data_IF_581510080874
#
_entry.id   IF_581510080874
#
_cell.length_a   1.000
_cell.length_b   1.000
_cell.length_c   1.000
_cell.angle_alpha   90.00
_cell.angle_beta   90.00
_cell.angle_gamma   90.00
#
_symmetry.space_group_name_H-M   'P 1'
#
loop_
_entity.id
_entity.type
_entity.pdbx_description
1 polymer ?
#
# COMPACT_ATOMS: atom_id res chain seq x y z
N UNK A 1 42.33 -21.46 -16.25
CA UNK A 1 42.00 -22.75 -16.49
C UNK A 1 40.71 -23.60 -15.91
N UNK A 2 39.63 -23.37 -16.88
CA UNK A 2 38.60 -24.25 -16.13
C UNK A 2 37.60 -23.86 -15.93
N UNK A 3 36.59 -23.26 -17.08
CA UNK A 3 35.26 -22.67 -16.73
C UNK A 3 34.21 -23.48 -16.72
N UNK A 4 32.68 -23.79 -16.18
CA UNK A 4 31.91 -24.63 -16.48
C UNK A 4 31.14 -24.35 -17.52
N UNK A 5 30.50 -24.80 -18.13
CA UNK A 5 29.19 -24.75 -19.65
C UNK A 5 28.26 -24.95 -19.10
N UNK A 6 27.23 -23.88 -19.85
CA UNK A 6 25.96 -24.09 -19.34
C UNK A 6 25.73 -24.60 -20.35
N UNK A 7 24.45 -25.31 -20.29
CA UNK A 7 23.41 -26.52 -21.17
C UNK A 7 22.50 -25.40 -21.41
N UNK A 8 21.34 -24.99 -22.62
CA UNK A 8 20.26 -24.55 -22.92
C UNK A 8 19.66 -25.94 -22.49
N UNK A 9 18.21 -25.32 -21.70
CA UNK A 9 16.96 -25.72 -21.81
C UNK A 9 16.28 -25.55 -22.88
N UNK A 10 15.97 -26.92 -23.42
CA UNK A 10 14.76 -26.64 -24.65
C UNK A 10 13.37 -27.04 -24.12
N UNK A 11 12.65 -26.54 -24.64
CA UNK A 11 11.35 -26.78 -24.50
C UNK A 11 10.80 -27.34 -25.40
N UNK A 12 9.81 -28.58 -26.11
CA UNK A 12 9.32 -28.82 -26.96
C UNK A 12 8.00 -28.12 -27.36
N UNK A 13 8.27 -28.03 -28.25
CA UNK A 13 6.83 -27.43 -29.05
C UNK A 13 5.71 -28.84 -29.66
N UNK A 14 4.51 -28.61 -29.14
CA UNK A 14 3.44 -29.55 -29.87
C UNK A 14 2.24 -29.05 -30.97
N UNK A 15 2.80 -29.39 -32.15
CA UNK A 15 2.00 -28.87 -33.31
C UNK A 15 1.07 -29.54 -33.46
N UNK A 16 -0.66 -28.85 -33.01
CA UNK A 16 -1.63 -29.45 -33.55
C UNK A 16 -1.94 -29.52 -35.10
N UNK A 17 -1.76 -30.93 -35.88
CA UNK A 17 -2.54 -31.07 -36.83
C UNK A 17 -3.79 -30.53 -37.33
N UNK A 18 -4.42 -30.10 -38.08
CA UNK A 18 -5.65 -30.06 -38.48
C UNK A 18 -5.63 -30.52 -39.62
N UNK A 19 -6.70 -31.68 -39.78
CA UNK A 19 -7.30 -31.94 -41.24
C UNK A 19 -8.94 -32.23 -41.31
N UNK A 20 -9.12 -31.34 -41.57
CA UNK A 20 -10.57 -31.45 -42.61
C UNK A 20 -10.91 -32.24 -43.38
N UNK A 21 -11.92 -32.77 -43.87
CA UNK A 21 -12.57 -34.03 -44.45
C UNK A 21 -14.36 -33.76 -44.74
N UNK A 22 -14.41 -32.99 -46.27
CA UNK A 22 -15.89 -32.49 -46.57
C UNK A 22 -15.86 -33.83 -47.23
N UNK A 23 -17.12 -34.45 -46.90
CA UNK A 23 -17.97 -35.34 -47.71
C UNK A 23 -19.39 -35.19 -47.74
N UNK A 24 -20.19 -34.88 -48.76
CA UNK A 24 -20.65 -34.92 -49.69
C UNK A 24 -21.71 -36.24 -49.41
N UNK A 25 -23.31 -35.90 -49.50
CA UNK A 25 -24.47 -36.24 -50.40
C UNK A 25 -25.17 -37.76 -50.25
N UNK A 26 -25.64 -37.77 -49.77
CA UNK A 26 -27.28 -38.14 -50.64
C UNK A 26 -28.68 -38.65 -50.35
N UNK A 27 -29.88 -38.62 -50.93
CA UNK A 27 -31.22 -38.60 -50.19
C UNK A 27 -31.17 -40.23 -50.34
N UNK A 28 -32.25 -40.36 -49.59
CA UNK A 28 -33.33 -41.18 -49.91
C UNK A 28 -34.28 -41.46 -48.75
N UNK A 29 -35.52 -41.21 -48.77
CA UNK A 29 -36.99 -41.84 -48.28
C UNK A 29 -37.14 -43.52 -48.16
N UNK A 30 -37.55 -43.46 -46.93
CA UNK A 30 -39.11 -44.58 -46.47
C UNK A 30 -39.18 -45.28 -45.94
N UNK A 31 -39.95 -45.52 -44.98
CA UNK A 31 -40.61 -46.26 -44.02
C UNK A 31 -40.58 -46.24 -42.53
N UNK A 32 -42.06 -45.90 -42.32
CA UNK A 32 -42.55 -46.13 -40.93
C UNK A 32 -41.90 -46.94 -39.91
N UNK A 33 -41.35 -47.00 -38.47
CA UNK A 33 -41.64 -47.85 -37.98
C UNK A 33 -42.28 -47.39 -36.18
N UNK A 34 -42.97 -47.00 -36.02
CA UNK A 34 -43.38 -46.69 -34.49
C UNK A 34 -42.40 -47.39 -33.70
N UNK A 35 -41.20 -47.60 -33.15
CA UNK A 35 -41.00 -47.78 -32.05
C UNK A 35 -40.74 -46.89 -30.83
N UNK A 36 -41.97 -47.40 -29.82
CA UNK A 36 -41.06 -46.85 -28.07
C UNK A 36 -40.24 -47.07 -27.58
N UNK A 37 -38.94 -46.09 -27.91
CA UNK A 37 -37.77 -46.11 -26.91
C UNK A 37 -38.41 -45.60 -25.61
N UNK A 38 -38.52 -46.62 -24.46
CA UNK A 38 -38.40 -46.08 -22.81
C UNK A 38 -36.98 -45.76 -22.09
N UNK A 39 -37.20 -44.44 -22.55
CA UNK A 39 -35.76 -43.74 -22.38
C UNK A 39 -35.50 -43.81 -20.59
N UNK A 40 -35.27 -44.62 -20.09
CA UNK A 40 -34.49 -44.05 -18.73
C UNK A 40 -33.44 -42.69 -18.43
N UNK A 41 -33.94 -41.54 -18.48
CA UNK A 41 -33.53 -40.21 -17.88
C UNK A 41 -32.46 -40.91 -16.73
N UNK A 42 -31.91 -41.63 -16.93
CA UNK A 42 -30.47 -41.12 -15.44
C UNK A 42 -30.42 -40.21 -15.34
N UNK A 43 -30.67 -39.58 -14.16
CA UNK A 43 -30.14 -38.28 -13.53
C UNK A 43 -28.67 -38.71 -12.62
N UNK A 44 -27.70 -38.13 -13.73
CA UNK A 44 -26.20 -37.87 -13.38
C UNK A 44 -26.58 -36.87 -12.37
N UNK A 45 -26.74 -36.86 -11.29
CA UNK A 45 -26.54 -35.65 -10.23
C UNK A 45 -25.03 -35.05 -10.38
N UNK A 46 -24.68 -34.05 -11.36
CA UNK A 46 -23.55 -33.77 -10.84
C UNK A 46 -23.38 -33.28 -9.63
N UNK A 47 -22.46 -33.58 -9.02
CA UNK A 47 -22.21 -33.13 -8.14
C UNK A 47 -21.05 -31.92 -8.35
N UNK A 48 -21.75 -30.44 -8.55
CA UNK A 48 -21.05 -29.36 -8.43
C UNK A 48 -19.97 -29.49 -7.16
N UNK A 49 -18.62 -29.55 -7.97
CA UNK A 49 -17.68 -29.51 -6.90
C UNK A 49 -18.02 -27.95 -5.78
N UNK A 50 -17.97 -28.27 -4.52
CA UNK A 50 -18.11 -27.55 -3.53
C UNK A 50 -16.42 -26.82 -3.56
N UNK A 51 -16.25 -25.51 -4.14
CA UNK A 51 -15.43 -24.79 -4.19
C UNK A 51 -14.85 -24.69 -2.21
N UNK A 52 -14.29 -25.68 -2.16
CA UNK A 52 -13.34 -25.25 -0.59
C UNK A 52 -12.86 -24.07 -0.18
N UNK A 53 -13.60 -23.08 0.14
CA UNK A 53 -13.44 -21.71 0.82
C UNK A 53 -11.68 -21.90 1.12
N UNK A 54 -10.73 -21.31 0.10
CA UNK A 54 -9.51 -21.82 0.50
C UNK A 54 -9.02 -21.02 1.90
N UNK A 55 -9.09 -21.30 3.00
CA UNK A 55 -8.81 -20.78 4.22
C UNK A 55 -7.07 -20.27 4.44
N UNK A 56 -6.58 -20.63 3.39
CA UNK A 56 -5.14 -20.25 3.03
C UNK A 56 -4.86 -18.46 2.79
N UNK A 57 -4.15 -17.88 4.00
CA UNK A 57 -3.81 -16.83 4.13
C UNK A 57 -3.83 -16.04 3.09
N UNK A 58 -4.36 -14.42 2.86
CA UNK A 58 -4.22 -13.56 1.90
C UNK A 58 -2.56 -14.04 1.37
N UNK A 59 -2.76 -14.33 0.00
CA UNK A 59 -0.76 -14.04 -0.74
C UNK A 59 -0.50 -12.75 -0.50
N UNK A 60 -1.27 -11.67 -0.46
CA UNK A 60 -0.57 -10.17 0.02
C UNK A 60 -0.58 -10.32 1.34
N UNK A 61 -0.56 -10.98 2.34
CA UNK A 61 -0.26 -10.88 3.42
C UNK A 61 0.76 -11.49 3.58
N UNK A 62 1.20 -12.45 3.58
CA UNK A 62 2.34 -13.52 2.90
C UNK A 62 3.41 -13.14 2.47
N UNK A 63 3.38 -12.40 1.16
CA UNK A 63 4.11 -11.74 0.99
C UNK A 63 5.31 -10.67 1.30
N UNK A 64 4.13 -9.70 2.47
CA UNK A 64 4.80 -8.55 3.19
C UNK A 64 5.06 -9.57 4.48
N UNK A 65 5.02 -10.58 4.50
CA UNK A 65 5.33 -11.22 6.18
C UNK A 65 7.13 -11.83 6.07
N UNK A 66 6.94 -12.77 4.51
CA UNK A 66 7.28 -13.81 4.08
C UNK A 66 8.70 -13.46 3.43
N UNK A 67 8.64 -12.43 2.18
CA UNK A 67 8.93 -12.74 1.03
C UNK A 67 10.36 -11.57 1.38
N UNK A 68 11.33 -12.10 0.33
CA UNK A 68 12.59 -11.38 0.61
C UNK A 68 12.41 -10.44 -0.48
N UNK A 69 11.08 -10.57 -1.29
CA UNK A 69 11.67 -9.07 -2.31
C UNK A 69 10.84 -8.00 -1.45
N UNK A 70 9.89 -8.18 -0.23
CA UNK A 70 9.24 -7.28 0.15
C UNK A 70 10.66 -6.50 1.19
N UNK A 71 11.10 -7.42 1.57
CA UNK A 71 12.49 -7.08 2.22
C UNK A 71 13.18 -6.08 1.51
N UNK A 72 13.52 -6.31 0.13
CA UNK A 72 14.43 -5.70 -0.63
C UNK A 72 13.90 -5.01 -1.41
N UNK A 73 12.60 -4.70 -1.73
CA UNK A 73 12.39 -3.40 -2.32
C UNK A 73 11.87 -2.35 -1.41
N UNK A 74 11.04 -2.38 -0.02
CA UNK A 74 11.59 -1.74 1.15
C UNK A 74 12.48 -0.78 1.61
N UNK A 75 13.85 -1.74 1.43
CA UNK A 75 15.21 -1.60 1.98
C UNK A 75 15.83 -0.37 0.15
N UNK A 76 15.24 -0.35 -0.77
CA UNK A 76 15.33 -0.05 -2.24
C UNK A 76 14.87 1.71 -1.56
N UNK A 77 13.44 0.99 -1.61
CA UNK A 77 12.89 2.72 -1.27
C UNK A 77 13.57 3.45 -0.32
N UNK A 78 13.96 3.13 1.14
CA UNK A 78 14.84 3.92 1.76
C UNK A 78 16.12 3.75 1.62
N UNK A 79 16.79 3.61 0.65
CA UNK A 79 18.00 3.37 0.26
C UNK A 79 18.44 5.19 -1.06
N UNK A 80 17.03 4.79 -1.50
CA UNK A 80 17.35 5.80 -2.71
C UNK A 80 16.92 6.97 -2.08
N UNK A 81 15.85 6.81 -1.03
CA UNK A 81 16.09 8.63 -0.69
C UNK A 81 17.27 8.75 0.24
N UNK A 82 17.86 7.76 1.16
CA UNK A 82 19.26 8.20 1.90
C UNK A 82 20.20 8.67 1.01
N UNK A 83 20.19 8.39 -0.34
CA UNK A 83 21.05 8.91 -1.23
C UNK A 83 20.76 10.22 -1.88
N UNK A 84 19.31 10.43 -1.61
CA UNK A 84 18.64 11.87 -2.28
C UNK A 84 19.06 12.93 -1.08
N UNK A 85 18.77 12.63 -0.06
CA UNK A 85 18.60 13.43 1.06
C UNK A 85 19.99 15.07 1.04
N UNK A 86 21.21 14.87 0.92
CA UNK A 86 22.01 15.50 0.82
C UNK A 86 21.30 16.71 -0.58
N UNK A 87 21.39 16.09 -1.45
CA UNK A 87 20.61 17.03 -2.63
C UNK A 87 19.74 17.61 -2.25
N UNK A 88 18.79 16.82 -1.67
CA UNK A 88 17.42 18.11 -1.09
C UNK A 88 17.55 18.92 -0.17
N UNK A 89 18.08 18.70 0.77
CA UNK A 89 18.88 19.36 2.51
C UNK A 89 19.28 20.58 1.27
N UNK A 90 20.20 20.92 0.64
CA UNK A 90 21.23 21.73 -0.49
C UNK A 90 20.53 22.29 -1.12
N UNK A 91 19.28 22.14 -1.94
CA UNK A 91 17.71 22.65 -2.59
C UNK A 91 17.12 23.49 -1.93
N UNK A 92 17.71 24.68 -1.35
CA UNK A 92 16.17 25.50 -1.22
C UNK A 92 14.86 25.97 -1.87
N UNK A 93 15.30 25.67 -2.88
CA UNK A 93 14.19 26.01 -3.76
C UNK A 93 12.83 24.55 -4.01
N UNK A 94 13.76 23.77 -3.25
CA UNK A 94 13.19 22.35 -3.56
C UNK A 94 12.32 21.69 -2.47
N UNK A 95 10.52 21.52 -2.80
CA UNK A 95 9.88 20.96 -1.94
C UNK A 95 9.12 20.39 -2.27
N UNK A 96 8.73 19.15 -1.86
CA UNK A 96 8.31 17.71 -2.07
C UNK A 96 6.58 18.04 -1.72
N UNK A 97 5.98 19.29 -1.28
CA UNK A 97 4.24 19.48 -1.29
C UNK A 97 4.47 20.88 -2.77
N UNK A 98 3.88 20.01 -4.14
CA UNK A 98 3.89 20.71 -5.03
C UNK A 98 3.65 22.42 -4.82
N UNK A 99 2.62 22.53 -4.23
CA UNK A 99 1.91 23.82 -4.00
C UNK A 99 2.86 24.75 -3.02
N UNK A 100 3.79 24.20 -2.28
CA UNK A 100 4.35 25.28 -0.95
C UNK A 100 4.62 26.51 -1.83
N UNK A 101 4.63 27.33 -1.22
CA UNK A 101 5.00 28.56 -1.89
C UNK A 101 5.88 28.94 -0.31
N UNK A 102 7.48 30.04 -0.79
CA UNK A 102 7.62 30.78 0.34
C UNK A 102 8.72 29.50 1.24
N UNK A 103 8.95 28.85 0.83
CA UNK A 103 9.62 27.54 1.32
C UNK A 103 11.08 27.74 1.73
N UNK A 104 11.81 28.83 1.08
CA UNK A 104 13.17 28.83 0.83
C UNK A 104 14.51 29.27 1.97
N UNK A 105 13.17 29.55 2.91
CA UNK A 105 13.82 29.85 4.20
C UNK A 105 13.51 28.96 5.28
N UNK A 106 12.42 28.17 5.28
CA UNK A 106 11.73 27.45 5.93
C UNK A 106 13.02 26.49 6.70
N UNK A 107 13.03 25.99 7.84
CA UNK A 107 14.19 24.66 8.07
C UNK A 107 13.49 23.42 7.22
N UNK A 108 14.22 22.63 6.97
CA UNK A 108 13.99 21.33 5.97
C UNK A 108 12.78 20.30 6.89
N UNK A 109 12.52 19.57 7.08
CA UNK A 109 11.42 18.39 6.95
C UNK A 109 11.28 17.64 6.13
N UNK A 110 11.12 16.74 6.77
CA UNK A 110 10.07 15.42 6.17
C UNK A 110 9.09 14.47 6.96
N UNK A 111 7.78 14.61 5.96
CA UNK A 111 7.01 13.67 6.77
C UNK A 111 6.73 12.44 6.30
N UNK A 112 6.35 11.20 7.25
CA UNK A 112 6.46 10.20 6.65
C UNK A 112 5.22 9.48 8.00
N UNK A 113 4.21 8.56 7.05
CA UNK A 113 3.29 7.86 7.49
C UNK A 113 3.84 6.95 8.36
N UNK A 114 3.13 5.92 9.35
CA UNK A 114 3.56 5.15 10.55
C UNK A 114 3.40 4.00 10.03
N UNK A 115 2.24 3.16 9.64
CA UNK A 115 1.77 1.37 9.31
C UNK A 115 1.83 1.44 8.18
N UNK A 116 2.55 0.62 7.64
CA UNK A 116 3.01 -0.28 6.52
C UNK A 116 4.09 0.91 5.66
N UNK A 117 4.68 2.09 6.40
CA UNK A 117 5.69 2.85 6.23
C UNK A 117 7.01 3.04 7.19
N UNK A 118 6.19 3.00 8.15
CA UNK A 118 7.70 3.43 8.99
C UNK A 118 7.44 1.45 9.54
N UNK A 119 6.19 0.91 10.31
CA UNK A 119 6.18 -0.51 11.35
C UNK A 119 5.44 -1.05 10.15
N UNK A 120 5.13 -2.35 10.52
CA UNK A 120 4.94 -3.47 9.71
C UNK A 120 3.70 -3.81 10.44
N UNK A 121 2.31 -3.34 10.21
CA UNK A 121 1.08 -4.22 10.56
C UNK A 121 0.30 -5.81 10.32
N UNK A 122 1.54 -6.27 9.77
CA UNK A 122 0.64 -7.60 8.86
C UNK A 122 0.37 -8.98 10.00
N UNK A 123 1.28 -8.57 10.60
CA UNK A 123 1.03 -10.05 12.29
C UNK A 123 -0.63 -9.13 12.72
N UNK A 124 -1.13 -8.03 12.59
CA UNK A 124 -1.88 -7.35 13.15
C UNK A 124 -3.59 -8.04 12.34
N UNK A 125 -2.71 -8.11 10.72
CA UNK A 125 -3.50 -8.02 9.57
C UNK A 125 -4.52 -9.62 9.40
N UNK A 126 -3.21 -10.68 9.81
CA UNK A 126 -3.38 -11.98 10.01
C UNK A 126 -3.91 -12.49 10.92
N UNK A 127 -3.76 -12.13 12.41
CA UNK A 127 -4.48 -12.43 13.50
C UNK A 127 -5.47 -11.59 14.03
N UNK A 128 -6.10 -10.43 13.58
CA UNK A 128 -7.72 -10.27 14.28
C UNK A 128 -8.67 -10.50 13.41
N UNK A 129 -9.93 -11.16 14.27
CA UNK A 129 -11.15 -11.76 13.84
C UNK A 129 -11.53 -10.27 13.25
N UNK A 130 -12.48 -10.38 12.43
CA UNK A 130 -13.35 -9.64 11.21
C UNK A 130 -14.36 -9.22 12.30
N UNK A 131 -15.05 -7.80 11.89
CA UNK A 131 -14.58 -7.18 11.17
C UNK A 131 -13.46 -6.39 11.98
N UNK A 132 -12.43 -5.98 11.17
CA UNK A 132 -11.68 -4.34 11.61
C UNK A 132 -12.39 -3.89 12.28
N UNK A 133 -11.96 -2.90 13.40
CA UNK A 133 -12.23 -1.71 14.28
C UNK A 133 -11.00 -0.97 14.77
N UNK A 134 -11.09 0.34 14.70
CA UNK A 134 -10.14 1.25 15.30
C UNK A 134 -9.77 0.59 16.87
N UNK A 135 -10.25 0.19 17.62
CA UNK A 135 -10.26 0.11 19.35
C UNK A 135 -9.82 -1.29 18.89
N UNK A 136 -9.84 -2.11 18.05
CA UNK A 136 -8.88 -3.54 18.05
C UNK A 136 -7.54 -3.32 17.38
N UNK A 137 -7.22 -2.30 16.60
CA UNK A 137 -6.21 -1.78 16.16
C UNK A 137 -5.19 -1.08 17.03
N UNK A 138 -6.24 -0.18 18.19
CA UNK A 138 -5.37 0.74 18.99
C UNK A 138 -4.64 -0.31 20.03
N UNK A 139 -5.72 -1.40 20.37
CA UNK A 139 -5.31 -2.44 21.28
C UNK A 139 -3.82 -2.92 21.40
N UNK A 140 -4.14 -3.20 19.75
CA UNK A 140 -2.83 -4.18 19.18
C UNK A 140 -1.32 -3.11 19.32
N UNK A 141 -1.27 -1.97 18.85
CA UNK A 141 -0.19 -0.72 18.57
C UNK A 141 -0.01 -0.64 20.27
N UNK A 142 -1.22 -0.54 21.30
CA UNK A 142 -1.21 -0.85 22.76
C UNK A 142 0.22 -1.91 23.18
N UNK A 143 -0.15 -2.76 22.41
CA UNK A 143 1.31 -4.17 22.89
C UNK A 143 2.33 -3.80 22.07
N UNK A 144 2.64 -3.05 21.48
CA UNK A 144 4.08 -2.27 20.92
C UNK A 144 4.99 -3.30 20.08
N UNK A 145 4.57 -3.94 19.49
CA UNK A 145 5.04 -5.57 18.98
C UNK A 145 5.00 -5.51 17.34
N UNK A 146 4.69 -4.06 16.90
CA UNK A 146 4.85 -3.92 15.60
C UNK A 146 6.09 -3.84 15.11
N UNK A 147 6.96 -4.87 14.15
CA UNK A 147 7.89 -4.45 13.51
C UNK A 147 8.08 -3.81 12.36
N UNK A 148 9.69 -3.24 12.34
CA UNK A 148 10.13 -2.12 11.29
C UNK A 148 10.29 -2.58 10.57
N UNK A 149 10.02 -1.80 9.54
CA UNK A 149 9.57 -1.51 8.02
C UNK A 149 11.16 -1.85 7.65
N UNK A 150 11.49 -2.52 6.91
CA UNK A 150 13.22 -2.82 6.44
C UNK A 150 13.89 -1.59 5.98
N UNK A 151 14.98 -0.97 6.85
CA UNK A 151 15.53 0.35 6.46
C UNK A 151 14.97 1.72 6.58
N UNK A 152 13.86 1.41 7.26
CA UNK A 152 13.31 2.92 7.75
C UNK A 152 13.74 3.35 9.00
N UNK A 153 14.36 2.46 10.47
CA UNK A 153 14.76 3.34 11.50
C UNK A 153 16.60 4.11 11.09
N UNK A 154 17.49 2.99 9.84
CA UNK A 154 18.35 3.67 9.59
C UNK A 154 18.55 5.03 8.96
N UNK A 155 17.48 4.88 8.01
CA UNK A 155 16.82 6.62 6.84
C UNK A 155 16.12 7.23 8.31
N UNK A 156 15.87 7.47 9.28
CA UNK A 156 15.13 8.18 10.03
C UNK A 156 16.37 8.72 11.06
N UNK A 157 17.29 7.73 11.11
CA UNK A 157 17.82 8.20 11.81
C UNK A 157 19.61 9.31 11.19
N UNK A 158 19.86 8.61 10.17
CA UNK A 158 20.30 9.59 8.97
C UNK A 158 19.38 10.63 8.71
N UNK A 159 18.20 10.97 8.83
CA UNK A 159 18.20 12.45 8.61
C UNK A 159 17.78 13.27 9.63
N UNK A 160 17.54 12.59 10.99
CA UNK A 160 17.84 13.36 12.26
C UNK A 160 18.64 13.83 12.39
N UNK A 161 20.00 13.14 11.94
CA UNK A 161 21.43 13.12 12.71
C UNK A 161 21.99 14.61 10.69
N UNK A 162 21.11 14.84 10.15
CA UNK A 162 21.60 15.72 8.87
C UNK A 162 20.71 16.83 9.27
N UNK A 163 20.47 17.10 10.66
CA UNK A 163 19.61 18.16 10.58
C UNK A 163 18.02 18.46 10.38
N UNK A 164 17.88 17.17 10.24
CA UNK A 164 16.51 17.56 9.40
C UNK A 164 14.93 17.12 10.47
N UNK A 165 14.04 17.65 10.45
CA UNK A 165 12.84 17.57 11.05
C UNK A 165 12.58 16.15 10.39
N UNK A 166 11.78 15.64 11.44
CA UNK A 166 10.94 14.25 10.96
C UNK A 166 9.59 14.18 11.88
N UNK A 167 8.55 14.06 11.03
CA UNK A 167 7.35 14.25 10.99
C UNK A 167 6.44 13.18 10.86
N UNK A 168 5.97 12.74 11.62
CA UNK A 168 5.11 11.05 11.44
C UNK A 168 3.16 11.42 11.22
N UNK A 169 2.88 11.31 10.20
CA UNK A 169 1.49 11.62 10.30
C UNK A 169 0.27 10.50 9.73
N UNK A 170 0.04 10.06 10.60
CA UNK A 170 -0.46 8.97 10.86
C UNK A 170 -2.04 9.23 10.60
N UNK A 171 -2.93 8.46 9.81
CA UNK A 171 -4.46 7.89 9.79
C UNK A 171 -5.08 7.33 11.34
N UNK A 172 -3.66 7.13 12.44
CA UNK A 172 -4.36 6.63 13.97
C UNK A 172 -5.64 7.75 14.55
N UNK A 173 -6.41 7.48 14.90
CA UNK A 173 -7.45 8.33 15.48
C UNK A 173 -7.05 8.86 16.62
N UNK A 174 -6.87 9.77 17.17
CA UNK A 174 -7.07 10.66 18.41
C UNK A 174 -8.67 10.73 18.76
N UNK A 175 -8.59 10.05 20.56
CA UNK A 175 -9.90 9.55 21.00
C UNK A 175 -9.36 10.93 22.27
N UNK A 176 -9.89 11.73 21.85
CA UNK A 176 -9.51 13.22 23.09
C UNK A 176 -10.05 12.88 23.49
N UNK A 177 -9.26 12.64 24.81
CA UNK A 177 -9.91 12.54 26.65
C UNK A 177 -10.83 14.43 26.85
N UNK A 178 -11.41 14.62 28.05
CA UNK A 178 -11.78 16.04 28.20
C UNK A 178 -10.63 17.11 28.54
N UNK A 179 -9.50 16.79 28.57
CA UNK A 179 -8.36 18.08 28.67
C UNK A 179 -7.83 17.80 27.43
N UNK A 180 -8.20 17.66 25.99
CA UNK A 180 -7.79 17.26 25.10
C UNK A 180 -6.68 16.62 24.66
N UNK A 181 -5.95 16.39 25.96
CA UNK A 181 -4.84 14.77 25.41
C UNK A 181 -5.77 13.56 24.87
N UNK A 182 -4.23 13.04 24.07
CA UNK A 182 -4.56 12.33 23.16
C UNK A 182 -3.74 10.66 23.62
N UNK A 183 -4.21 9.93 24.21
CA UNK A 183 -3.07 8.87 24.46
C UNK A 183 -2.63 7.89 23.35
N UNK A 184 -3.33 7.57 22.36
CA UNK A 184 -2.94 7.29 21.01
C UNK A 184 -1.87 7.70 20.26
N UNK A 185 -1.43 9.49 20.48
CA UNK A 185 -0.34 9.76 20.26
C UNK A 185 1.11 9.32 20.85
N UNK A 186 1.16 9.38 22.35
CA UNK A 186 2.11 8.51 23.16
C UNK A 186 2.24 7.00 22.86
N UNK A 187 1.23 5.94 22.59
CA UNK A 187 1.37 4.76 21.74
C UNK A 187 2.01 5.22 20.54
N UNK A 188 1.71 5.32 19.87
CA UNK A 188 2.53 5.60 17.91
C UNK A 188 3.59 6.46 18.50
N UNK A 189 3.80 7.18 19.50
CA UNK A 189 5.21 7.31 19.30
C UNK A 189 6.35 6.37 20.25
N UNK A 190 5.39 5.54 21.26
CA UNK A 190 6.42 4.25 21.83
C UNK A 190 6.67 3.61 20.74
N UNK A 191 5.25 3.02 20.14
CA UNK A 191 5.42 2.16 18.64
C UNK A 191 6.77 2.33 18.10
N UNK A 192 7.13 3.93 17.53
CA UNK A 192 8.06 3.93 16.99
C UNK A 192 9.46 3.87 17.74
N UNK A 193 9.75 4.05 18.63
CA UNK A 193 10.92 3.81 19.57
C UNK A 193 11.42 2.24 19.86
N UNK A 194 10.19 1.45 20.20
CA UNK A 194 10.68 0.05 20.52
C UNK A 194 10.69 -0.65 18.76
N UNK A 195 10.06 0.00 17.47
CA UNK A 195 10.80 0.18 16.63
C UNK A 195 12.25 0.32 16.21
N UNK A 196 12.74 1.16 16.82
CA UNK A 196 14.26 1.52 17.00
C UNK A 196 13.82 2.71 16.02
N UNK A 197 12.89 3.56 15.70
CA UNK A 197 12.84 4.85 15.35
C UNK A 197 12.93 5.61 16.16
N UNK A 198 13.75 6.90 16.74
CA UNK A 198 13.51 7.94 17.78
C UNK A 198 12.23 8.49 17.09
N UNK A 199 11.70 8.83 18.31
CA UNK A 199 10.22 9.48 18.18
C UNK A 199 9.96 10.11 19.24
N UNK A 200 9.11 10.83 19.77
CA UNK A 200 8.76 11.65 20.48
C UNK A 200 7.16 12.55 20.18
N UNK A 201 6.39 12.42 21.05
CA UNK A 201 5.04 12.86 20.97
C UNK A 201 4.79 13.92 20.04
N UNK A 202 5.95 15.36 20.09
CA UNK A 202 5.30 16.03 19.38
C UNK A 202 5.36 16.31 17.42
N UNK A 203 6.38 15.10 17.29
CA UNK A 203 6.70 14.29 16.06
C UNK A 203 5.53 13.59 15.68
N UNK A 204 4.53 13.72 15.73
CA UNK A 204 3.57 13.03 15.80
C UNK A 204 2.37 13.54 15.27
N UNK A 205 1.56 13.49 14.47
CA UNK A 205 0.45 14.35 13.76
C UNK A 205 -0.70 13.05 13.81
N UNK A 206 -1.89 13.12 14.57
CA UNK A 206 -3.43 11.71 14.23
C UNK A 206 -4.33 12.40 13.33
N UNK A 207 -5.15 12.10 12.95
CA UNK A 207 -6.50 12.11 12.46
C UNK A 207 -7.00 12.13 13.85
N UNK A 208 -7.88 13.26 14.06
CA UNK A 208 -9.04 13.71 14.89
C UNK A 208 -8.35 14.29 16.03
N UNK A 209 -6.81 14.50 15.91
CA UNK A 209 -6.36 15.21 16.94
C UNK A 209 -6.89 17.19 16.75
N UNK A 210 -7.02 16.99 15.87
CA UNK A 210 -8.05 19.02 15.96
C UNK A 210 -8.72 18.93 15.12
N UNK A 211 -10.25 20.23 15.24
CA UNK A 211 -10.79 20.42 14.34
C UNK A 211 -10.97 20.00 12.71
N UNK A 212 -11.69 19.50 12.27
CA UNK A 212 -10.92 19.29 10.43
C UNK A 212 -9.83 18.54 10.24
N UNK A 213 -9.21 17.85 10.96
CA UNK A 213 -8.35 17.16 11.18
C UNK A 213 -8.66 15.58 10.61
N UNK A 214 -9.04 14.89 9.93
CA UNK A 214 -9.82 14.16 9.27
C UNK A 214 -9.02 12.72 8.58
N UNK A 215 -9.16 11.93 8.16
CA UNK A 215 -8.23 10.85 7.55
C UNK A 215 -8.03 11.59 6.41
N UNK A 216 -8.47 12.54 5.77
CA UNK A 216 -7.69 13.50 4.44
C UNK A 216 -5.78 14.08 5.37
N UNK A 217 -4.65 13.69 4.69
CA UNK A 217 -3.56 14.32 4.97
C UNK A 217 -3.41 15.26 4.85
N UNK A 218 -3.53 15.83 3.61
CA UNK A 218 -3.37 17.14 3.08
C UNK A 218 -3.67 18.37 4.26
N UNK A 219 -4.79 18.20 5.00
CA UNK A 219 -4.40 19.37 5.71
C UNK A 219 -3.46 19.35 7.05
N UNK A 220 -3.38 18.24 7.33
CA UNK A 220 -1.76 18.10 7.80
C UNK A 220 -0.53 18.38 7.82
N UNK A 221 -0.44 18.12 6.13
CA UNK A 221 0.86 18.61 5.75
C UNK A 221 0.53 20.07 5.56
N UNK A 222 -0.34 20.75 5.14
CA UNK A 222 0.05 22.14 4.99
C UNK A 222 0.35 22.49 6.32
N UNK A 223 -0.35 22.26 7.30
CA UNK A 223 0.14 22.82 8.91
C UNK A 223 1.24 22.28 9.12
N UNK A 224 2.28 21.61 8.84
CA UNK A 224 3.83 21.83 9.13
C UNK A 224 4.57 22.38 7.69
N UNK A 225 3.73 22.10 6.39
CA UNK A 225 4.21 23.37 5.42
C UNK A 225 4.55 24.66 5.93
N UNK A 226 3.78 24.87 6.76
CA UNK A 226 3.64 26.50 7.30
C UNK A 226 4.80 27.29 7.99
N UNK A 227 5.40 25.87 8.71
CA UNK A 227 6.93 26.37 9.54
C UNK A 227 7.85 25.45 9.02
N UNK A 228 7.77 24.42 7.82
CA UNK A 228 8.78 23.66 7.39
C UNK A 228 8.76 23.45 6.42
N UNK A 229 10.28 23.75 5.34
CA UNK A 229 10.19 23.26 3.79
C UNK A 229 10.23 21.80 3.83
N UNK A 230 8.85 20.94 3.05
CA UNK A 230 9.13 19.52 3.45
C UNK A 230 9.91 18.84 2.38
N UNK A 231 10.95 18.50 2.46
CA UNK A 231 11.49 18.08 1.24
C UNK A 231 11.39 16.76 0.69
N UNK A 232 10.74 15.81 1.76
CA UNK A 232 10.22 14.42 1.38
C UNK A 232 8.93 14.32 1.69
N UNK A 233 8.27 13.13 1.43
CA UNK A 233 6.92 12.54 1.85
C UNK A 233 7.33 10.71 1.59
N UNK A 234 6.80 10.52 2.36
CA UNK A 234 6.53 8.75 2.68
C UNK A 234 5.64 8.12 3.26
N UNK A 235 5.13 7.77 2.45
CA UNK A 235 3.81 6.50 2.60
C UNK A 235 3.96 5.18 1.62
N UNK A 236 2.34 4.43 2.02
CA UNK A 236 2.48 3.11 1.78
C UNK A 236 1.07 3.39 0.62
N UNK A 237 0.36 4.92 0.81
CA UNK A 237 -0.70 4.62 0.36
C UNK A 237 -0.83 6.35 -0.90
N UNK A 238 -1.40 5.84 -1.88
CA UNK A 238 -1.40 7.14 -2.57
C UNK A 238 -1.97 8.57 -1.88
N UNK A 239 -2.79 8.26 -1.00
CA UNK A 239 -3.69 9.34 -0.52
C UNK A 239 -2.37 10.11 0.95
N UNK A 240 -0.94 9.37 0.90
CA UNK A 240 -0.12 10.10 1.70
C UNK A 240 0.87 10.84 1.37
N UNK A 241 0.65 11.51 -0.46
CA UNK A 241 1.14 11.89 -1.56
C UNK A 241 0.43 13.53 -1.70
N UNK A 242 -1.02 12.44 -2.63
CA UNK A 242 -1.96 13.51 -3.62
C UNK A 242 -3.46 13.43 -2.89
N UNK A 243 -4.29 14.02 -2.11
CA UNK A 243 -5.29 14.41 -1.51
C UNK A 243 -6.35 14.18 -2.53
N UNK A 244 -7.74 13.69 -2.13
CA UNK A 244 -8.71 13.34 -2.99
C UNK A 244 -8.98 11.78 -3.72
N UNK A 245 -8.30 10.90 -3.59
CA UNK A 245 -7.90 9.77 -4.16
C UNK A 245 -8.76 8.25 -3.78
N UNK A 246 -9.27 9.06 -2.72
CA UNK A 246 -10.23 7.63 -2.32
C UNK A 246 -11.05 8.00 -2.94
N UNK A 247 -12.41 6.60 -3.22
CA UNK A 247 -13.77 6.34 -3.63
C UNK A 247 -15.01 7.51 -3.31
N UNK A 248 -14.54 7.29 -1.48
CA UNK A 248 -15.66 8.24 -0.90
C UNK A 248 -15.22 9.33 -0.56
N UNK A 249 -15.37 10.56 -0.66
CA UNK A 249 -14.58 11.63 -0.87
C UNK A 249 -14.50 11.86 0.93
N UNK A 250 -13.47 12.28 1.48
CA UNK A 250 -13.69 13.02 2.88
C UNK A 250 -12.81 14.40 2.69
N UNK A 251 -13.57 15.17 3.73
CA UNK A 251 -13.45 16.70 3.71
C UNK A 251 -11.63 16.82 3.92
N UNK A 252 -11.89 17.84 2.85
CA UNK A 252 -12.45 19.13 1.76
C UNK A 252 -12.69 18.45 0.68
N UNK A 253 -12.11 17.35 0.57
CA UNK A 253 -12.75 16.79 -0.71
C UNK A 253 -13.85 16.68 -1.35
N UNK A 254 -14.58 16.58 -2.33
CA UNK A 254 -16.01 16.90 -2.80
C UNK A 254 -15.84 16.22 -3.59
N UNK A 255 -15.08 15.08 -4.54
CA UNK A 255 -15.25 14.30 -5.62
C UNK A 255 -14.36 13.43 -5.22
N UNK A 256 -14.98 11.60 -5.05
CA UNK A 256 -14.39 10.64 -5.36
C UNK A 256 -13.16 10.56 -6.20
N UNK A 257 -12.58 9.54 -5.93
CA UNK A 257 -11.21 8.80 -6.71
C UNK A 257 -11.77 8.00 -7.63
N UNK A 258 -11.40 7.79 -8.62
CA UNK A 258 -11.37 6.13 -9.27
C UNK A 258 -9.98 5.83 -9.79
N UNK A 259 -10.26 4.79 -10.62
CA UNK A 259 -8.86 4.34 -11.08
C UNK A 259 -7.94 4.70 -11.78
N UNK A 260 -8.94 5.79 -13.29
CA UNK A 260 -8.51 6.03 -13.53
C UNK A 260 -7.85 7.79 -13.46
N UNK A 261 -8.71 8.11 -12.63
CA UNK A 261 -8.07 9.28 -12.28
C UNK A 261 -6.67 9.60 -11.14
N UNK A 262 -6.97 8.03 -10.72
CA UNK A 262 -5.54 7.97 -9.58
C UNK A 262 -4.60 7.58 -10.70
N UNK A 263 -4.21 7.06 -11.57
CA UNK A 263 -3.42 7.00 -12.65
C UNK A 263 -2.68 8.16 -13.52
N UNK A 264 -4.09 9.13 -13.85
CA UNK A 264 -3.74 10.49 -14.41
C UNK A 264 -2.97 11.36 -13.40
N UNK A 265 -3.47 11.25 -12.10
CA UNK A 265 -2.53 12.00 -11.14
C UNK A 265 -1.72 11.48 -10.73
N UNK A 266 -1.11 9.54 -10.79
CA UNK A 266 0.48 9.39 -10.41
C UNK A 266 1.11 10.19 -11.91
N UNK A 267 0.99 9.82 -13.03
CA UNK A 267 1.80 10.16 -14.04
C UNK A 267 1.42 11.82 -13.97
N UNK A 268 0.68 12.53 -13.51
CA UNK A 268 1.05 14.10 -13.26
C UNK A 268 2.37 14.71 -12.71
N UNK A 269 2.34 13.58 -11.71
CA UNK A 269 3.25 13.69 -10.33
C UNK A 269 4.72 13.27 -10.67
N UNK A 270 5.12 12.40 -12.42
CA UNK A 270 5.97 11.58 -12.09
C UNK A 270 7.47 12.17 -11.83
N UNK A 271 7.66 13.41 -11.77
CA UNK A 271 8.82 14.29 -11.31
C UNK A 271 9.16 14.04 -10.08
N UNK A 272 8.11 13.95 -8.71
CA UNK A 272 8.54 13.52 -7.71
C UNK A 272 8.84 12.18 -7.50
N UNK A 273 8.19 11.35 -7.52
CA UNK A 273 8.81 9.91 -7.30
C UNK A 273 9.83 8.92 -7.08
N UNK A 274 10.30 9.11 -6.57
CA UNK A 274 11.70 8.75 -6.04
C UNK A 274 13.03 9.89 -6.15
N UNK A 275 12.47 11.15 -6.42
CA UNK A 275 13.00 12.61 -6.06
C UNK A 275 12.81 13.35 -5.32
N UNK A 276 11.67 12.87 -4.20
CA UNK A 276 11.54 13.76 -2.92
C UNK A 276 10.02 12.87 -2.84
N UNK A 277 9.02 11.97 -3.10
CA UNK A 277 8.21 11.22 -2.71
C UNK A 277 8.45 9.64 -3.02
N UNK A 278 8.74 8.70 -2.01
CA UNK A 278 9.28 7.31 -1.68
C UNK A 278 7.89 6.55 -1.54
N UNK A 279 7.44 5.70 -2.19
CA UNK A 279 6.31 4.93 -1.97
C UNK A 279 6.40 3.59 -1.48
N UNK A 280 6.25 3.07 -0.16
CA UNK A 280 6.36 1.70 0.46
C UNK A 280 5.33 0.83 0.04
N UNK A 281 5.78 -0.51 -0.58
CA UNK A 281 5.08 -1.03 -1.31
C UNK A 281 3.59 -2.02 -0.60
N UNK A 282 2.37 -1.68 -0.31
CA UNK A 282 1.66 -2.44 0.54
C UNK A 282 0.40 -2.91 0.05
N UNK A 283 0.57 -4.28 -0.25
CA UNK A 283 -0.61 -5.20 -1.55
C UNK A 283 -1.76 -5.48 -0.63
N UNK A 284 -1.66 -5.56 0.85
CA UNK A 284 -2.59 -5.81 1.80
C UNK A 284 -3.89 -5.08 1.76
N UNK A 285 -3.68 -3.67 1.66
CA UNK A 285 -4.88 -2.96 1.73
C UNK A 285 -4.61 -1.00 1.55
N UNK A 286 -5.52 -0.44 1.68
CA UNK A 286 -5.07 1.21 1.23
C UNK A 286 -6.58 1.45 0.60
N UNK A 287 -6.30 2.64 -0.13
CA UNK A 287 -6.87 3.98 -0.51
C UNK A 287 -7.60 2.80 -1.73
N UNK A 288 -6.92 2.61 -2.63
CA UNK A 288 -6.88 1.68 -3.68
C UNK A 288 -7.95 0.57 -4.11
N UNK A 289 -8.13 -0.03 -2.81
CA UNK A 289 -9.17 -1.03 -2.54
C UNK A 289 -10.75 -0.66 -2.48
N UNK A 290 -11.03 0.56 -2.28
CA UNK A 290 -11.96 0.90 -2.21
C UNK A 290 -12.33 1.59 -3.61
N UNK A 291 -11.67 1.95 -4.71
CA UNK A 291 -11.91 2.50 -6.32
C UNK A 291 -12.22 1.15 -7.02
N UNK A 292 -12.32 -0.01 -6.49
CA UNK A 292 -12.73 -0.99 -7.54
C UNK A 292 -14.09 -1.19 -8.04
#
# INVERSE_FOLDING_TARGET
MGGPSGRPFCCPRKTANLRSSIHHSNKNMKSTRLLLILSTVTLFGACAPQQEVDDAPNQSYLWVRDSAEYRAVSRQVYRAASMSLPALIADETWSAIPYQTNAENLPPAIIMDIDQTLVNGVDFQLGHEPPFTGKKFDDWNASHVAMPVPGAPEFVKLARASGVRVFFLTNRYCDAAADGSCVQKQIAAQDLVEAGIPAVDDDVTLAGERPGWGSEKMVRRDHIAEDFRVIMLFGDDLGDFIPCVRRRPVAPCTEGGTIANRYALTDEHDAYWGAGWYIVPNPMYGSWTSVR
#
